data_IF_068857663432
#
_entry.id   IF_068857663432
#
_cell.length_a   1.000
_cell.length_b   1.000
_cell.length_c   1.000
_cell.angle_alpha   90.00
_cell.angle_beta   90.00
_cell.angle_gamma   90.00
#
_symmetry.space_group_name_H-M   'P 1'
#
loop_
_entity.id
_entity.type
_entity.pdbx_description
1 polymer ?
#
# COMPACT_ATOMS: atom_id res chain seq x y z
N UNK A 1 15.83 1.07 -0.12
CA UNK A 1 15.70 0.38 1.16
C UNK A 1 15.10 -1.08 0.78
N UNK A 2 15.80 -1.58 1.49
CA UNK A 2 15.47 -3.53 1.65
C UNK A 2 14.55 -3.93 2.57
N UNK A 3 13.05 -4.26 2.52
CA UNK A 3 12.61 -5.02 3.14
C UNK A 3 12.44 -6.02 3.26
N UNK A 4 11.59 -6.78 4.66
CA UNK A 4 11.97 -8.24 4.92
C UNK A 4 11.88 -9.30 3.45
N UNK A 5 11.28 -8.56 2.69
CA UNK A 5 10.84 -9.96 1.25
C UNK A 5 11.84 -9.87 0.77
N UNK A 6 12.92 -9.28 1.30
CA UNK A 6 14.49 -8.89 -0.01
C UNK A 6 13.58 -7.76 -0.91
N UNK A 7 12.51 -7.08 -0.79
CA UNK A 7 12.42 -6.10 -2.42
C UNK A 7 13.01 -4.73 -2.27
N UNK A 8 13.64 -4.53 -3.29
CA UNK A 8 13.74 -3.01 -2.58
C UNK A 8 12.95 -1.93 -2.92
N UNK A 9 12.69 -1.24 -2.12
CA UNK A 9 11.65 -0.03 -1.86
C UNK A 9 12.81 1.27 -2.11
N UNK A 10 12.08 1.95 -2.62
CA UNK A 10 12.56 3.70 -2.45
C UNK A 10 11.23 4.94 -3.17
N UNK A 11 11.68 5.79 -3.32
CA UNK A 11 10.56 6.62 -3.99
C UNK A 11 10.13 6.29 -5.25
N UNK A 12 8.34 6.77 -4.82
CA UNK A 12 7.56 6.08 -6.08
C UNK A 12 7.47 5.02 -6.54
N UNK A 13 7.72 3.73 -5.45
CA UNK A 13 7.74 2.86 -5.41
C UNK A 13 5.95 2.45 -5.09
N UNK A 14 5.47 2.03 -5.49
CA UNK A 14 3.91 1.51 -5.47
C UNK A 14 3.84 0.81 -4.45
N UNK A 15 3.74 0.51 -3.15
CA UNK A 15 3.36 -0.11 -1.91
C UNK A 15 2.36 -1.11 -1.66
N UNK A 16 2.40 -2.39 -1.29
CA UNK A 16 1.09 -2.86 -0.50
C UNK A 16 1.13 -3.07 0.99
N UNK A 17 -0.17 -3.15 2.02
CA UNK A 17 0.11 -3.35 3.13
C UNK A 17 -1.12 -3.92 4.18
N UNK A 18 -1.07 -5.28 4.37
CA UNK A 18 -2.43 -5.41 4.92
C UNK A 18 -2.76 -4.86 6.09
N UNK A 19 -4.35 -4.43 6.25
CA UNK A 19 -4.78 -4.25 7.59
C UNK A 19 -5.68 -4.97 8.10
N UNK A 20 -5.76 -5.05 9.22
CA UNK A 20 -6.62 -5.82 10.24
C UNK A 20 -7.01 -4.83 11.52
N UNK A 21 -8.45 -4.65 11.34
CA UNK A 21 -9.56 -4.36 12.33
C UNK A 21 -10.41 -5.48 12.91
N UNK A 22 -9.70 -6.13 13.94
CA UNK A 22 -10.39 -6.91 14.43
C UNK A 22 -10.70 -7.84 13.43
N UNK A 23 -11.93 -7.80 13.33
CA UNK A 23 -12.70 -9.09 12.34
C UNK A 23 -12.56 -8.72 11.07
N UNK A 24 -12.44 -7.81 10.36
CA UNK A 24 -12.04 -7.25 8.61
C UNK A 24 -10.22 -7.05 8.25
N UNK A 25 -10.48 -8.12 7.44
CA UNK A 25 -9.03 -8.37 6.38
C UNK A 25 -9.24 -6.76 5.69
N UNK A 26 -8.10 -6.15 5.41
CA UNK A 26 -8.15 -4.76 4.34
C UNK A 26 -6.69 -4.99 3.69
N UNK A 27 -6.72 -4.10 2.62
CA UNK A 27 -5.21 -4.17 2.17
C UNK A 27 -5.21 -2.88 1.67
N UNK A 28 -4.30 -2.29 1.68
CA UNK A 28 -3.99 -0.39 1.33
C UNK A 28 -2.92 -0.67 0.60
N UNK A 29 -3.34 0.44 -0.45
CA UNK A 29 -2.36 0.38 -1.64
C UNK A 29 -1.73 2.09 -1.55
N UNK A 30 -0.57 2.04 -1.76
CA UNK A 30 0.12 3.76 -1.58
C UNK A 30 1.29 3.52 -2.44
N UNK A 31 2.03 5.00 -2.57
CA UNK A 31 3.19 4.97 -3.22
C UNK A 31 3.96 5.39 -2.42
N UNK A 32 5.40 5.28 -2.43
CA UNK A 32 6.45 5.97 -1.26
C UNK A 32 6.30 7.21 -2.05
N UNK A 33 6.76 8.38 -0.73
CA UNK A 33 7.24 9.85 -0.69
C UNK A 33 8.10 9.89 -0.73
N UNK A 34 8.61 9.34 0.48
CA UNK A 34 10.05 9.85 0.87
C UNK A 34 10.60 8.13 1.58
N UNK A 35 12.07 7.84 1.41
CA UNK A 35 12.69 6.89 2.45
C UNK A 35 12.90 7.96 3.92
N UNK A 36 13.22 7.02 4.80
CA UNK A 36 13.43 7.93 6.36
C UNK A 36 14.62 7.02 6.86
N UNK A 37 14.75 7.83 7.66
CA UNK A 37 16.23 6.77 8.58
C UNK A 37 15.19 6.14 9.50
N UNK A 38 16.45 4.91 9.92
CA UNK A 38 16.01 4.15 10.86
C UNK A 38 15.00 2.68 10.58
N UNK A 39 14.47 2.76 8.65
CA UNK A 39 13.30 1.87 8.17
C UNK A 39 12.35 2.35 8.56
N UNK A 40 12.48 3.72 8.49
CA UNK A 40 10.73 4.30 8.27
C UNK A 40 10.89 5.06 6.69
N UNK A 41 9.36 4.62 6.48
CA UNK A 41 9.15 5.48 5.19
C UNK A 41 8.10 5.89 5.18
N UNK A 42 7.76 7.17 4.26
CA UNK A 42 6.91 8.40 4.03
C UNK A 42 5.80 7.39 2.84
N UNK A 43 4.40 7.39 3.18
CA UNK A 43 3.77 6.34 2.17
C UNK A 43 2.75 7.33 1.92
N UNK A 44 2.38 8.20 0.52
CA UNK A 44 1.04 8.55 0.68
C UNK A 44 -0.15 7.22 -0.13
N UNK A 45 -0.96 6.96 1.07
CA UNK A 45 -1.90 5.83 0.81
C UNK A 45 -2.86 6.52 -0.02
N UNK A 46 -3.38 5.77 -1.17
CA UNK A 46 -4.08 5.90 -2.35
C UNK A 46 -5.77 5.49 -2.23
N UNK A 47 -5.51 4.34 -1.76
CA UNK A 47 -6.63 2.91 -0.96
C UNK A 47 -6.68 2.91 -0.23
N UNK A 48 -7.64 1.76 0.33
CA UNK A 48 -8.00 1.02 1.01
C UNK A 48 -9.28 -0.13 0.64
N UNK A 49 -8.78 -1.28 0.45
CA UNK A 49 -9.43 -2.03 -0.24
C UNK A 49 -10.38 -3.48 0.69
N UNK A 50 -11.49 -3.66 0.61
CA UNK A 50 -11.93 -4.68 1.65
C UNK A 50 -11.88 -5.92 0.93
N UNK A 51 -10.95 -6.72 1.67
CA UNK A 51 -11.19 -8.23 0.98
C UNK A 51 -11.99 -9.29 1.35
N UNK A 52 -12.96 -9.27 2.52
CA UNK A 52 -14.47 -9.83 2.89
C UNK A 52 -14.95 -9.79 1.76
N UNK A 53 -15.39 -8.97 1.03
CA UNK A 53 -16.88 -9.29 0.14
C UNK A 53 -16.90 -9.86 -1.12
N UNK A 54 -17.87 -10.44 -1.46
CA UNK A 54 -17.73 -11.35 -2.65
C UNK A 54 -17.52 -10.23 -3.95
N UNK A 55 -17.69 -9.01 -3.89
CA UNK A 55 -17.19 -8.02 -4.62
C UNK A 55 -16.25 -6.93 -4.21
N UNK A 56 -14.68 -7.13 -4.27
CA UNK A 56 -13.70 -6.18 -3.63
C UNK A 56 -14.59 -4.98 -3.63
N UNK A 57 -14.43 -3.95 -2.53
CA UNK A 57 -14.64 -2.48 -2.68
C UNK A 57 -13.56 -1.69 -2.06
N UNK A 58 -12.75 -0.74 -3.18
CA UNK A 58 -12.14 -0.06 -2.92
C UNK A 58 -12.56 1.64 -2.00
N UNK A 59 -11.57 2.05 -1.13
CA UNK A 59 -12.51 3.50 -1.24
C UNK A 59 -11.04 4.37 -1.29
N UNK A 60 -11.38 5.20 -1.69
CA UNK A 60 -10.10 6.20 -1.83
C UNK A 60 -9.39 6.80 -0.50
N UNK A 61 -8.45 6.69 -0.17
CA UNK A 61 -7.43 7.40 0.81
C UNK A 61 -6.39 8.83 0.20
N UNK A 62 -6.82 9.79 1.04
CA UNK A 62 -5.95 10.44 0.87
C UNK A 62 -4.90 11.43 1.92
N UNK A 63 -4.18 10.02 2.74
CA UNK A 63 -3.48 10.49 4.09
C UNK A 63 -2.25 9.78 3.76
N UNK A 64 -1.26 10.53 4.33
CA UNK A 64 0.79 10.31 4.51
C UNK A 64 0.74 9.81 5.85
N UNK A 65 1.09 8.22 6.01
CA UNK A 65 1.53 8.26 6.99
C UNK A 65 3.07 7.62 6.96
N UNK A 66 3.86 7.52 7.99
CA UNK A 66 5.27 6.74 8.39
C UNK A 66 5.03 5.38 9.09
N UNK A 67 5.64 4.97 8.01
CA UNK A 67 5.80 2.97 8.62
C UNK A 67 6.87 2.48 8.31
N UNK A 68 7.23 1.39 8.70
CA UNK A 68 8.12 0.65 8.48
C UNK A 68 8.40 -0.02 7.07
N UNK A 69 9.58 -0.04 7.40
CA UNK A 69 9.59 -0.71 5.58
C UNK A 69 9.42 -2.00 5.50
N UNK A 70 9.35 -3.06 6.69
CA UNK A 70 9.54 -4.15 6.71
C UNK A 70 7.90 -4.74 6.73
N UNK A 71 6.81 -3.27 6.96
CA UNK A 71 5.08 -3.92 6.80
C UNK A 71 5.03 -3.42 5.67
N UNK A 72 5.79 -3.11 4.90
CA UNK A 72 5.42 -2.94 2.86
C UNK A 72 5.88 -4.09 2.54
N UNK A 73 4.86 -4.17 0.93
CA UNK A 73 5.32 -5.27 0.34
C UNK A 73 5.64 -4.22 -1.08
N UNK A 74 6.73 -4.51 -1.82
CA UNK A 74 6.49 -4.00 -3.27
C UNK A 74 5.44 -4.73 -4.20
N UNK A 75 4.64 -4.12 -5.15
CA UNK A 75 3.94 -4.57 -5.69
C UNK A 75 3.81 -3.58 -7.33
N UNK A 76 3.11 -4.47 -8.22
CA UNK A 76 2.79 -3.48 -9.52
C UNK A 76 1.70 -3.03 -9.67
N UNK A 77 1.34 -2.47 -9.86
CA UNK A 77 0.31 -1.64 -9.88
C UNK A 77 -0.79 -1.84 -11.18
N UNK A 78 0.09 -2.73 -12.34
CA UNK A 78 -0.81 -2.98 -13.08
C UNK A 78 -1.14 -4.69 -12.76
N UNK A 79 -1.31 -4.95 -11.69
CA UNK A 79 -1.38 -6.66 -11.81
C UNK A 79 -2.80 -6.06 -10.36
N UNK A 80 -3.35 -5.15 -10.84
CA UNK A 80 -4.44 -4.63 -9.36
C UNK A 80 -5.62 -5.04 -10.16
N UNK A 81 -6.59 -5.39 -9.21
CA UNK A 81 -7.84 -5.99 -10.26
C UNK A 81 -8.56 -4.80 -10.16
N UNK A 82 -10.31 -4.62 -11.44
CA UNK A 82 -10.93 -3.55 -11.89
C UNK A 82 -11.11 -2.21 -10.62
N UNK A 83 -11.56 -3.18 -9.20
CA UNK A 83 -11.73 -2.35 -8.23
C UNK A 83 -10.95 -1.11 -7.94
N UNK A 84 -9.59 -0.84 -9.06
CA UNK A 84 -8.53 -0.10 -8.63
C UNK A 84 -8.53 1.14 -9.55
N UNK A 85 -9.87 0.71 -10.62
CA UNK A 85 -9.90 1.82 -11.94
C UNK A 85 -10.28 2.98 -11.22
N UNK A 86 -9.50 4.16 -12.02
CA UNK A 86 -9.86 5.34 -11.11
C UNK A 86 -9.08 6.27 -10.18
N UNK A 87 -8.27 5.19 -9.55
CA UNK A 87 -7.50 5.40 -8.71
C UNK A 87 -5.82 6.10 -9.00
N UNK A 88 -5.22 7.12 -8.40
CA UNK A 88 -4.05 7.50 -9.08
C UNK A 88 -3.02 6.78 -8.73
N UNK A 89 -2.84 5.69 -9.84
CA UNK A 89 -1.97 4.32 -10.17
C UNK A 89 -1.10 5.01 -11.01
N UNK A 90 -0.88 6.00 -11.79
CA UNK A 90 -0.32 6.23 -13.40
C UNK A 90 1.24 7.23 -12.81
#
# INVERSE_FOLDING_TARGET
MKNWLGQDIQEGTFIGRGSRDGDHSSYRIGRVKALKDKGAVSVRWIAEVQSYARTPVARELDLTSNVNVHSLMAIDPTTLGPEMEGFDLA
#
